data_IF_620814427211
#
_entry.id   IF_620814427211
#
_cell.length_a   1.000
_cell.length_b   1.000
_cell.length_c   1.000
_cell.angle_alpha   90.00
_cell.angle_beta   90.00
_cell.angle_gamma   90.00
#
_symmetry.space_group_name_H-M   'P 1'
#
loop_
_entity.id
_entity.type
_entity.pdbx_description
1 polymer ?
#
# COMPACT_ATOMS: atom_id res chain seq x y z
N UNK A 1 -4.56 22.81 -31.45
CA UNK A 1 -3.08 21.29 -32.40
C UNK A 1 -4.15 20.48 -31.46
N UNK A 2 -4.35 19.65 -32.03
CA UNK A 2 -5.27 18.06 -31.64
C UNK A 2 -4.41 17.04 -31.44
N UNK A 3 -4.31 17.06 -30.14
CA UNK A 3 -3.45 16.25 -29.66
C UNK A 3 -4.67 14.36 -29.42
N UNK A 4 -4.76 14.39 -30.68
CA UNK A 4 -5.59 12.56 -31.05
C UNK A 4 -4.47 11.65 -29.47
N UNK A 5 -5.28 11.47 -27.98
CA UNK A 5 -4.78 10.82 -27.44
C UNK A 5 -4.96 9.49 -27.92
N UNK A 6 -4.40 8.71 -28.16
CA UNK A 6 -4.00 7.17 -28.94
C UNK A 6 -4.50 6.51 -27.81
N UNK A 7 -6.00 5.94 -27.58
CA UNK A 7 -5.82 5.30 -26.65
C UNK A 7 -5.57 3.83 -27.59
N UNK A 8 -4.45 3.15 -27.16
CA UNK A 8 -3.73 2.15 -27.32
C UNK A 8 -4.46 1.24 -26.91
N UNK A 9 -5.40 0.78 -26.98
CA UNK A 9 -5.93 -0.80 -27.18
C UNK A 9 -5.01 -1.49 -27.48
N UNK A 10 -4.15 -2.07 -26.30
CA UNK A 10 -3.20 -2.82 -26.54
C UNK A 10 -3.54 -4.01 -26.62
N UNK A 11 -3.23 -4.10 -27.73
CA UNK A 11 -3.32 -5.66 -28.38
C UNK A 11 -2.21 -6.81 -27.68
N UNK A 12 -2.96 -7.75 -27.22
CA UNK A 12 -2.51 -8.89 -26.63
C UNK A 12 -1.52 -9.22 -27.49
N UNK A 13 0.19 -9.33 -27.03
CA UNK A 13 1.09 -10.04 -28.19
C UNK A 13 1.05 -11.27 -27.57
N UNK A 14 1.26 -12.20 -28.19
CA UNK A 14 1.78 -13.45 -28.06
C UNK A 14 2.36 -13.61 -26.75
N UNK A 15 3.52 -12.75 -26.77
CA UNK A 15 4.56 -12.22 -25.97
C UNK A 15 4.32 -11.95 -24.27
N UNK A 16 3.25 -11.29 -24.21
CA UNK A 16 2.82 -10.31 -23.30
C UNK A 16 1.64 -12.12 -22.75
N UNK A 17 0.89 -12.55 -23.67
CA UNK A 17 0.10 -13.45 -23.02
C UNK A 17 1.41 -14.59 -22.26
N UNK A 18 1.58 -15.04 -23.27
CA UNK A 18 3.59 -15.96 -22.37
C UNK A 18 3.65 -15.46 -21.22
N UNK A 19 4.21 -14.20 -20.83
CA UNK A 19 4.43 -13.78 -19.91
C UNK A 19 3.57 -14.03 -18.43
N UNK A 20 2.25 -13.38 -19.03
CA UNK A 20 1.17 -13.63 -17.26
C UNK A 20 0.82 -14.81 -17.61
N UNK A 21 0.61 -15.60 -18.55
CA UNK A 21 0.27 -17.33 -18.24
C UNK A 21 1.53 -17.76 -16.91
N UNK A 22 3.10 -17.41 -17.67
CA UNK A 22 3.77 -17.88 -16.85
C UNK A 22 3.60 -17.64 -15.14
N UNK A 23 3.22 -15.98 -14.85
CA UNK A 23 2.97 -15.83 -13.63
C UNK A 23 2.10 -15.92 -12.95
N UNK A 24 1.01 -16.47 -13.78
CA UNK A 24 0.03 -17.46 -13.32
C UNK A 24 0.40 -18.67 -12.84
N UNK A 25 0.79 -19.59 -13.60
CA UNK A 25 1.52 -20.94 -13.53
C UNK A 25 2.04 -20.48 -12.06
N UNK A 26 3.01 -20.12 -12.42
CA UNK A 26 3.82 -19.76 -11.22
C UNK A 26 3.46 -19.92 -9.68
N UNK A 27 2.25 -18.81 -9.80
CA UNK A 27 1.58 -18.17 -8.54
C UNK A 27 0.76 -19.34 -7.58
N UNK A 28 0.04 -20.08 -9.07
CA UNK A 28 -0.48 -21.58 -8.59
C UNK A 28 0.33 -22.16 -8.27
N UNK A 29 1.10 -23.01 -8.22
CA UNK A 29 1.84 -23.72 -8.08
C UNK A 29 2.74 -23.46 -6.98
N UNK A 30 2.92 -22.40 -6.33
CA UNK A 30 3.45 -21.51 -5.16
C UNK A 30 2.27 -21.59 -4.41
N UNK A 31 1.67 -21.36 -4.57
CA UNK A 31 0.34 -21.47 -3.86
C UNK A 31 -0.29 -22.41 -2.67
N UNK A 32 -0.22 -23.69 -4.22
CA UNK A 32 -0.30 -24.75 -4.40
C UNK A 32 0.70 -25.57 -3.01
N UNK A 33 2.13 -25.36 -3.29
CA UNK A 33 2.55 -26.11 -2.32
C UNK A 33 2.29 -25.27 -0.88
N UNK A 34 2.16 -24.37 -0.76
CA UNK A 34 1.85 -23.89 0.50
C UNK A 34 0.56 -24.45 0.96
N UNK A 35 -0.36 -24.76 0.46
CA UNK A 35 -1.77 -25.45 0.74
C UNK A 35 -1.53 -27.02 0.88
N UNK A 36 -0.88 -27.74 0.69
CA UNK A 36 -0.22 -28.91 0.30
C UNK A 36 0.74 -29.04 1.80
N UNK A 37 1.09 -28.65 1.92
CA UNK A 37 2.40 -28.00 3.27
C UNK A 37 1.59 -28.28 4.53
N UNK A 38 1.64 -29.85 4.89
CA UNK A 38 0.92 -30.45 6.41
C UNK A 38 1.72 -30.41 6.77
N UNK A 39 1.93 -29.27 8.50
CA UNK A 39 2.84 -29.26 9.45
C UNK A 39 4.03 -29.47 9.39
N UNK A 40 4.94 -29.74 7.78
CA UNK A 40 6.25 -29.44 6.99
C UNK A 40 6.64 -28.13 7.19
N UNK A 41 7.88 -27.65 7.35
CA UNK A 41 8.44 -26.45 7.49
C UNK A 41 8.68 -26.17 5.76
N UNK A 42 7.88 -24.64 5.49
CA UNK A 42 7.57 -25.02 4.09
C UNK A 42 8.61 -23.22 3.81
N UNK A 43 9.62 -23.68 2.97
CA UNK A 43 10.57 -22.46 2.52
C UNK A 43 9.87 -21.32 2.21
N UNK A 44 10.16 -20.16 2.96
CA UNK A 44 9.91 -19.05 3.09
C UNK A 44 9.54 -18.05 1.38
N UNK A 45 10.45 -18.96 0.45
CA UNK A 45 10.95 -18.67 -1.31
C UNK A 45 9.47 -18.65 -1.57
N UNK A 46 8.42 -19.88 -1.07
CA UNK A 46 7.31 -19.82 -2.24
C UNK A 46 6.22 -18.76 -1.45
N UNK A 47 6.63 -18.78 -0.08
CA UNK A 47 5.14 -17.45 0.64
C UNK A 47 5.64 -16.08 -0.56
N UNK A 48 6.96 -15.94 -0.83
CA UNK A 48 7.21 -14.52 -1.45
C UNK A 48 6.73 -14.86 -2.65
N UNK A 49 6.89 -15.86 -3.50
CA UNK A 49 6.55 -16.45 -4.99
C UNK A 49 5.11 -16.03 -5.07
N UNK A 50 4.55 -16.56 -4.34
CA UNK A 50 3.27 -16.49 -4.50
C UNK A 50 2.59 -15.07 -4.23
N UNK A 51 2.86 -14.70 -3.25
CA UNK A 51 2.82 -13.15 -3.03
C UNK A 51 3.56 -12.25 -4.35
N UNK A 52 3.70 -12.08 -4.27
CA UNK A 52 4.39 -11.41 -5.72
C UNK A 52 4.07 -11.59 -6.88
N UNK A 53 3.77 -12.85 -7.18
CA UNK A 53 2.80 -13.12 -8.41
C UNK A 53 1.39 -12.89 -8.13
N UNK A 54 0.85 -12.88 -7.20
CA UNK A 54 -0.45 -12.42 -6.29
C UNK A 54 -0.54 -10.75 -7.13
N UNK A 55 0.29 -10.02 -6.17
CA UNK A 55 0.71 -8.30 -6.15
C UNK A 55 0.69 -8.01 -7.54
N UNK A 56 1.46 -9.31 -8.76
CA UNK A 56 1.97 -8.48 -9.99
C UNK A 56 0.84 -8.53 -10.90
N UNK A 57 -0.37 -9.81 -10.57
CA UNK A 57 -1.78 -9.62 -10.89
C UNK A 57 -2.74 -9.02 -10.89
N UNK A 58 -2.72 -8.56 -9.85
CA UNK A 58 -3.71 -8.00 -9.13
C UNK A 58 -2.76 -6.16 -9.60
N UNK A 59 -1.76 -5.60 -9.50
CA UNK A 59 -1.43 -4.70 -9.70
C UNK A 59 -1.84 -4.23 -11.47
N UNK A 60 -1.39 -5.31 -12.26
CA UNK A 60 -1.79 -5.72 -13.51
C UNK A 60 -2.90 -5.15 -13.98
N UNK A 61 -3.96 -6.20 -13.48
CA UNK A 61 -5.63 -5.89 -14.09
C UNK A 61 -6.35 -5.34 -12.89
N UNK A 62 -6.61 -5.50 -11.77
CA UNK A 62 -7.40 -4.77 -10.41
C UNK A 62 -6.88 -3.31 -10.46
N UNK A 63 -5.59 -3.06 -10.35
CA UNK A 63 -5.40 -1.80 -10.15
C UNK A 63 -5.49 -0.92 -11.45
N UNK A 64 -5.63 -1.36 -12.36
CA UNK A 64 -5.27 -0.72 -13.99
C UNK A 64 -7.06 -0.60 -13.93
N UNK A 65 -8.27 -1.25 -13.86
CA UNK A 65 -9.75 -1.57 -13.37
C UNK A 65 -9.94 -0.58 -12.56
N UNK A 66 -9.86 -0.11 -11.45
CA UNK A 66 -9.70 0.62 -10.28
C UNK A 66 -9.45 1.84 -11.00
N UNK A 67 -8.46 2.04 -11.48
CA UNK A 67 -7.83 3.54 -12.12
C UNK A 67 -8.58 4.09 -13.23
N UNK A 68 -8.88 3.11 -14.04
CA UNK A 68 -9.56 3.60 -15.65
C UNK A 68 -11.07 3.53 -15.50
N UNK A 69 -11.57 2.50 -14.93
CA UNK A 69 -12.92 2.10 -15.19
C UNK A 69 -13.88 2.88 -13.90
N UNK A 70 -13.06 3.05 -12.64
CA UNK A 70 -13.72 3.29 -11.46
C UNK A 70 -13.47 4.50 -10.94
N UNK A 71 -12.42 5.12 -10.94
CA UNK A 71 -11.73 6.39 -10.76
C UNK A 71 -11.73 7.47 -11.89
N UNK A 72 -11.37 7.01 -12.99
CA UNK A 72 -11.48 7.52 -14.10
C UNK A 72 -10.16 8.72 -14.17
N UNK A 73 -8.99 8.04 -13.92
CA UNK A 73 -7.65 8.22 -13.72
C UNK A 73 -7.42 9.20 -14.88
N UNK A 74 -7.35 10.48 -14.95
CA UNK A 74 -7.11 11.38 -16.07
C UNK A 74 -5.76 12.13 -16.56
N UNK A 75 -4.49 11.28 -16.75
CA UNK A 75 -2.97 11.94 -16.76
C UNK A 75 -2.61 12.99 -17.30
N UNK A 76 -3.71 13.84 -18.36
CA UNK A 76 -3.37 15.12 -18.41
C UNK A 76 -3.88 16.32 -17.62
N UNK A 77 -4.38 15.75 -16.42
CA UNK A 77 -4.42 16.77 -15.25
C UNK A 77 -3.48 17.24 -14.16
N UNK A 78 -3.40 18.17 -14.48
CA UNK A 78 -2.09 19.06 -13.61
C UNK A 78 -2.82 18.17 -12.03
N UNK A 79 -1.62 18.35 -11.06
CA UNK A 79 -1.58 17.81 -9.55
C UNK A 79 -1.56 18.88 -8.95
N UNK A 80 -1.87 19.28 -7.72
CA UNK A 80 -2.20 20.88 -6.80
C UNK A 80 -0.68 20.07 -6.88
N UNK A 81 0.37 20.13 -6.57
CA UNK A 81 1.77 19.89 -6.47
C UNK A 81 2.07 21.41 -7.74
N UNK A 82 1.36 20.72 -8.97
CA UNK A 82 1.86 21.60 -10.37
C UNK A 82 1.10 23.19 -10.30
N UNK A 83 -0.27 23.13 -9.50
CA UNK A 83 -1.21 24.04 -9.89
C UNK A 83 -0.96 25.33 -8.77
N UNK A 84 -0.44 24.66 -7.56
CA UNK A 84 -0.33 25.67 -6.38
C UNK A 84 0.86 25.61 -5.89
N UNK A 85 2.07 25.34 -6.60
CA UNK A 85 3.35 25.42 -6.56
C UNK A 85 4.01 26.60 -5.61
N UNK A 86 4.42 26.69 -4.32
CA UNK A 86 4.53 27.98 -3.17
C UNK A 86 5.69 27.53 -2.48
N UNK A 87 6.58 26.67 -3.12
CA UNK A 87 7.99 26.15 -2.54
C UNK A 87 7.92 26.12 -1.36
N UNK A 88 6.79 25.80 -0.41
CA UNK A 88 6.36 25.63 1.02
C UNK A 88 5.81 24.24 1.11
N UNK A 89 4.23 24.33 0.60
CA UNK A 89 3.59 23.15 1.22
C UNK A 89 2.98 22.48 -0.13
N UNK A 90 3.43 23.20 -1.63
CA UNK A 90 3.21 22.47 -2.75
C UNK A 90 4.47 22.66 -3.54
N UNK A 91 5.23 21.50 -3.71
CA UNK A 91 6.14 21.36 -4.62
C UNK A 91 6.22 19.78 -5.52
N UNK A 92 6.74 20.40 -6.46
CA UNK A 92 6.67 19.29 -7.76
C UNK A 92 8.12 18.30 -7.21
N UNK A 93 7.72 17.15 -6.87
CA UNK A 93 8.75 16.27 -6.46
C UNK A 93 8.93 14.96 -7.51
N UNK A 94 10.25 14.45 -7.91
CA UNK A 94 10.45 13.61 -8.29
C UNK A 94 9.65 11.90 -7.98
N UNK A 95 9.32 11.58 -8.72
CA UNK A 95 8.45 10.05 -8.61
C UNK A 95 9.12 9.13 -7.76
N UNK A 96 10.85 9.44 -7.64
CA UNK A 96 11.19 8.24 -6.86
C UNK A 96 10.95 8.40 -5.41
N UNK A 97 11.60 9.65 -5.40
CA UNK A 97 11.23 10.68 -3.76
C UNK A 97 10.38 10.16 -3.41
N UNK A 98 9.05 10.64 -4.48
CA UNK A 98 7.68 10.52 -4.06
C UNK A 98 7.10 9.07 -3.36
N UNK A 99 7.92 8.19 -4.25
CA UNK A 99 7.31 6.75 -3.63
C UNK A 99 8.30 6.11 -2.44
N UNK A 100 9.72 6.64 -2.65
CA UNK A 100 9.97 6.05 -1.06
C UNK A 100 9.65 7.19 -0.30
N UNK A 101 8.91 7.81 -0.34
CA UNK A 101 8.38 8.63 1.02
C UNK A 101 7.28 7.77 1.01
N UNK A 102 6.19 7.26 0.24
CA UNK A 102 5.15 7.07 0.66
C UNK A 102 5.29 5.24 1.31
N UNK A 103 6.49 4.85 0.31
CA UNK A 103 6.97 3.18 1.12
C UNK A 103 7.12 3.18 2.36
N UNK A 104 7.78 4.68 2.92
CA UNK A 104 8.44 4.92 4.09
C UNK A 104 7.04 5.05 5.20
N UNK A 105 5.94 5.90 4.70
CA UNK A 105 5.23 5.57 5.60
C UNK A 105 4.16 4.90 6.08
N UNK A 106 4.08 3.85 4.69
CA UNK A 106 3.50 2.43 4.78
C UNK A 106 4.04 1.23 5.67
N UNK A 107 5.29 1.44 5.34
CA UNK A 107 6.62 0.58 5.62
C UNK A 107 6.74 0.78 7.64
N UNK A 108 5.85 0.89 8.36
CA UNK A 108 6.04 0.96 9.86
C UNK A 108 5.90 0.02 10.89
N UNK A 109 6.13 0.19 11.73
CA UNK A 109 5.90 -1.01 12.61
C UNK A 109 4.90 -2.25 12.64
N UNK A 110 3.68 -1.48 12.41
CA UNK A 110 1.99 -2.20 11.57
C UNK A 110 2.64 -3.62 11.04
N UNK A 111 3.33 -3.87 9.63
CA UNK A 111 3.40 -4.19 8.62
C UNK A 111 4.43 -5.24 9.21
N UNK A 112 5.45 -4.88 9.81
CA UNK A 112 6.36 -5.53 10.69
C UNK A 112 6.11 -7.10 11.65
N UNK A 113 5.13 -6.04 12.81
CA UNK A 113 4.74 -7.04 13.45
C UNK A 113 3.19 -7.70 13.55
N UNK A 114 2.56 -6.99 12.74
CA UNK A 114 1.19 -7.41 12.24
C UNK A 114 1.44 -8.93 11.87
N UNK A 115 2.31 -9.15 10.53
CA UNK A 115 2.42 -10.75 10.41
C UNK A 115 2.66 -11.52 11.50
N UNK A 116 3.82 -11.31 12.49
CA UNK A 116 4.23 -12.37 13.89
C UNK A 116 3.16 -12.38 14.49
N UNK A 117 2.35 -11.58 14.90
CA UNK A 117 1.17 -11.65 15.49
C UNK A 117 -0.02 -12.63 14.84
N UNK A 118 -0.81 -12.00 13.67
CA UNK A 118 -1.28 -13.18 12.76
C UNK A 118 -0.43 -14.45 12.58
N UNK A 119 0.71 -14.60 12.39
CA UNK A 119 1.34 -16.49 12.35
C UNK A 119 0.80 -17.11 13.66
N UNK A 120 0.45 -15.99 14.80
CA UNK A 120 0.20 -16.97 16.23
C UNK A 120 -0.86 -17.76 16.10
N UNK A 121 -2.03 -16.94 15.08
CA UNK A 121 -3.17 -17.40 14.90
C UNK A 121 -3.78 -18.48 13.87
N UNK A 122 -2.60 -18.83 13.61
CA UNK A 122 -2.39 -19.73 12.26
C UNK A 122 -1.69 -19.32 11.31
N UNK A 123 -0.61 -19.95 10.56
CA UNK A 123 0.01 -19.82 9.35
C UNK A 123 -0.72 -18.92 7.83
N UNK A 124 -1.63 -20.55 7.48
CA UNK A 124 -1.93 -20.14 6.30
C UNK A 124 -2.87 -18.96 6.19
N UNK A 125 -4.42 -19.18 7.34
CA UNK A 125 -5.33 -18.34 7.29
C UNK A 125 -4.66 -16.46 7.39
N UNK A 126 -3.92 -16.18 8.38
CA UNK A 126 -2.94 -15.28 8.26
C UNK A 126 -2.18 -14.57 7.16
N UNK A 127 -1.76 -15.49 6.46
CA UNK A 127 -0.94 -15.20 5.50
C UNK A 127 -2.09 -14.98 3.88
N UNK A 128 -3.05 -15.40 3.75
CA UNK A 128 -3.77 -15.66 2.69
C UNK A 128 -4.80 -14.01 3.41
N UNK A 129 -4.90 -13.82 4.68
CA UNK A 129 -5.77 -12.26 4.58
C UNK A 129 -4.92 -11.08 4.30
N UNK A 130 -3.57 -11.48 4.81
CA UNK A 130 -2.25 -10.37 4.17
C UNK A 130 -2.54 -10.41 3.05
N UNK A 131 -2.16 -11.41 2.04
CA UNK A 131 -1.88 -10.86 0.64
C UNK A 131 -3.45 -10.72 -0.21
N UNK A 132 -4.66 -11.30 0.35
CA UNK A 132 -6.09 -10.85 0.01
C UNK A 132 -6.11 -9.39 0.13
N UNK A 133 -6.20 -9.22 1.80
CA UNK A 133 -6.21 -8.06 2.26
C UNK A 133 -5.38 -6.77 1.95
N UNK A 134 -4.32 -6.63 1.48
CA UNK A 134 -3.72 -5.83 1.17
C UNK A 134 -4.34 -5.56 -0.67
N UNK A 135 -4.33 -6.59 -1.38
CA UNK A 135 -5.32 -6.23 -2.86
C UNK A 135 -6.63 -5.84 -3.09
N UNK A 136 -7.35 -6.03 -1.78
CA UNK A 136 -8.76 -5.91 -2.25
C UNK A 136 -9.26 -4.66 -1.26
N UNK A 137 -8.36 -4.84 0.06
CA UNK A 137 -8.50 -3.43 0.88
C UNK A 137 -7.54 -2.21 0.79
N UNK A 138 -6.15 -2.45 1.28
CA UNK A 138 -5.33 -1.72 1.85
C UNK A 138 -5.02 -0.84 0.12
N UNK A 139 -4.70 -1.31 -0.78
CA UNK A 139 -3.86 -0.76 -2.00
C UNK A 139 -5.20 0.11 -2.27
N UNK A 140 -6.35 -0.37 -2.66
CA UNK A 140 -7.78 0.03 -3.08
C UNK A 140 -8.30 1.82 -1.97
N UNK A 141 -8.30 1.16 -0.86
CA UNK A 141 -8.06 2.55 0.34
C UNK A 141 -6.90 3.64 -0.02
N UNK A 142 -5.50 2.96 0.09
CA UNK A 142 -4.80 4.13 -0.36
C UNK A 142 -4.98 5.08 -1.71
N UNK A 143 -4.80 4.13 -2.94
CA UNK A 143 -5.08 4.64 -4.05
C UNK A 143 -6.29 5.25 -3.89
N UNK A 144 -7.34 5.26 -3.45
CA UNK A 144 -8.69 6.21 -3.31
C UNK A 144 -8.40 7.40 -2.55
N UNK A 145 -8.10 7.34 -1.71
CA UNK A 145 -7.42 8.57 -0.51
C UNK A 145 -6.37 9.54 -1.35
N UNK A 146 -5.57 8.75 -2.01
CA UNK A 146 -4.53 9.75 -2.36
C UNK A 146 -5.70 10.28 -4.05
N UNK A 147 -6.26 9.56 -4.36
CA UNK A 147 -7.01 10.24 -5.74
C UNK A 147 -7.71 11.46 -5.38
N UNK A 148 -8.76 11.05 -4.57
CA UNK A 148 -9.75 12.25 -3.92
C UNK A 148 -8.81 13.58 -3.38
N UNK A 149 -7.99 13.02 -2.61
CA UNK A 149 -7.07 14.22 -2.10
C UNK A 149 -6.24 15.08 -3.30
N UNK A 150 -5.55 14.38 -4.04
CA UNK A 150 -5.77 15.05 -5.48
C UNK A 150 -6.81 16.20 -6.11
N UNK A 151 -7.36 15.41 -5.91
CA UNK A 151 -9.27 16.04 -6.72
C UNK A 151 -9.18 17.37 -5.70
N UNK A 152 -8.85 17.29 -4.97
CA UNK A 152 -9.33 18.09 -3.60
C UNK A 152 -8.55 19.24 -2.97
N UNK A 153 -7.18 19.46 -3.93
CA UNK A 153 -6.18 20.25 -3.93
C UNK A 153 -5.34 19.80 -2.35
N UNK A 154 -5.28 18.76 -2.30
CA UNK A 154 -4.74 17.60 -1.42
C UNK A 154 -4.71 18.24 -0.07
N UNK A 155 -6.02 17.91 0.21
CA UNK A 155 -6.78 17.70 1.53
C UNK A 155 -6.91 16.75 2.24
N UNK A 156 -6.87 16.81 3.30
CA UNK A 156 -6.26 15.46 4.22
C UNK A 156 -7.47 14.89 4.86
N UNK A 157 -7.73 13.50 4.98
CA UNK A 157 -8.65 12.68 5.38
C UNK A 157 -9.96 13.30 6.07
N UNK A 158 -9.41 14.37 7.15
CA UNK A 158 -10.72 14.68 7.94
C UNK A 158 -11.07 16.35 7.48
N UNK A 159 -9.97 16.71 6.63
CA UNK A 159 -10.96 17.82 6.08
C UNK A 159 -11.53 17.50 4.63
N UNK A 160 -11.21 16.27 3.95
CA UNK A 160 -12.82 15.75 3.08
C UNK A 160 -13.87 15.13 3.67
N UNK A 161 -13.82 14.83 4.68
CA UNK A 161 -14.92 14.02 5.49
C UNK A 161 -15.33 15.01 5.96
N UNK A 162 -15.22 16.44 6.63
CA UNK A 162 -16.08 17.80 7.01
C UNK A 162 -16.16 18.50 5.25
N UNK A 163 -15.89 18.49 4.67
CA UNK A 163 -16.41 18.93 3.32
C UNK A 163 -17.46 17.81 2.68
N UNK A 164 -17.61 16.64 2.74
CA UNK A 164 -18.40 15.63 2.28
C UNK A 164 -19.76 15.32 3.23
N UNK A 165 -19.36 15.05 4.63
CA UNK A 165 -20.38 14.58 5.67
C UNK A 165 -20.80 15.65 6.42
N UNK A 166 -20.02 16.95 6.50
CA UNK A 166 -20.40 18.04 7.41
C UNK A 166 -19.42 18.09 8.77
N UNK A 167 -19.62 19.00 9.18
CA UNK A 167 -19.34 19.16 10.53
C UNK A 167 -19.08 17.97 11.47
N UNK A 168 -20.22 17.16 12.41
CA UNK A 168 -19.87 16.07 12.51
C UNK A 168 -19.40 14.70 11.93
N UNK A 169 -19.55 15.09 11.07
CA UNK A 169 -18.39 14.03 10.23
C UNK A 169 -16.95 14.14 10.50
N UNK A 170 -16.77 15.58 9.90
CA UNK A 170 -15.20 15.85 10.27
C UNK A 170 -14.60 15.46 11.43
N UNK A 171 -15.34 15.97 12.30
CA UNK A 171 -14.99 16.53 13.58
C UNK A 171 -14.84 14.73 14.51
N UNK A 172 -15.65 14.10 13.92
CA UNK A 172 -15.91 12.11 14.28
C UNK A 172 -14.39 12.02 13.43
N UNK A 173 -14.07 12.15 12.02
CA UNK A 173 -12.83 11.48 11.47
C UNK A 173 -11.51 11.93 12.18
N UNK A 174 -11.52 13.45 12.21
CA UNK A 174 -10.26 14.43 13.26
C UNK A 174 -10.28 13.98 14.90
N UNK A 175 -11.21 13.41 15.31
CA UNK A 175 -10.95 12.37 16.59
C UNK A 175 -10.28 10.92 16.64
N UNK A 176 -10.95 10.04 15.58
CA UNK A 176 -11.15 9.23 15.17
C UNK A 176 -9.33 8.84 14.69
N UNK A 177 -8.52 9.97 14.06
CA UNK A 177 -7.50 9.88 12.92
C UNK A 177 -6.55 10.31 14.61
N UNK A 178 -6.91 11.02 15.37
CA UNK A 178 -5.78 11.22 16.30
C UNK A 178 -6.14 10.18 17.73
N UNK A 179 -6.71 9.75 17.44
CA UNK A 179 -6.87 8.21 18.56
C UNK A 179 -6.04 7.22 17.74
N UNK A 180 -6.09 7.29 16.53
CA UNK A 180 -5.16 6.34 15.80
C UNK A 180 -3.72 6.25 16.31
N UNK A 181 -3.28 8.38 15.99
CA UNK A 181 -1.86 8.40 16.04
C UNK A 181 -1.46 8.45 17.56
N UNK A 182 -2.16 8.48 18.59
CA UNK A 182 -1.63 8.59 19.54
C UNK A 182 -2.02 6.91 19.60
N UNK A 183 -2.35 5.86 19.37
CA UNK A 183 -2.00 4.32 19.68
C UNK A 183 -0.84 3.86 18.86
N UNK A 184 -0.95 4.41 17.53
CA UNK A 184 0.03 4.09 17.03
C UNK A 184 1.50 4.36 17.05
N UNK A 185 1.50 5.36 17.95
CA UNK A 185 2.81 6.07 18.56
C UNK A 185 3.36 5.04 19.42
N UNK A 186 2.37 5.04 20.76
CA UNK A 186 2.25 4.27 21.96
C UNK A 186 2.62 2.61 21.33
N UNK A 187 2.00 1.96 20.81
CA UNK A 187 2.76 1.15 19.62
C UNK A 187 4.20 0.53 19.01
N UNK A 188 4.22 1.64 18.44
CA UNK A 188 5.90 2.01 17.67
C UNK A 188 6.88 2.19 19.03
N UNK A 189 6.73 3.12 20.11
CA UNK A 189 7.39 3.13 21.28
C UNK A 189 7.64 1.55 22.26
N UNK A 190 6.34 0.76 22.24
CA UNK A 190 6.85 -0.56 22.83
C UNK A 190 7.58 -1.20 22.12
N UNK A 191 6.97 -1.42 20.58
CA UNK A 191 8.23 -2.63 19.66
C UNK A 191 9.48 -2.15 19.81
N UNK A 192 9.74 -0.69 19.29
CA UNK A 192 11.70 0.16 19.47
C UNK A 192 11.61 -0.48 21.41
N UNK A 193 11.22 -0.38 22.56
CA UNK A 193 12.12 -0.60 23.26
C UNK A 193 11.77 -1.95 23.73
N UNK A 194 11.28 -2.64 23.46
CA UNK A 194 11.37 -3.92 23.44
C UNK A 194 12.85 -4.67 22.68
N UNK A 195 12.73 -4.04 21.24
CA UNK A 195 13.99 -4.17 20.26
C UNK A 195 15.37 -3.92 20.76
N UNK A 196 15.53 -2.89 21.48
CA UNK A 196 16.50 -2.08 22.35
C UNK A 196 16.66 -2.56 23.57
N UNK A 197 15.50 -3.63 24.04
CA UNK A 197 16.12 -4.15 25.49
C UNK A 197 16.74 -5.73 25.46
N UNK A 198 16.86 -6.30 23.80
CA UNK A 198 17.82 -7.38 23.91
C UNK A 198 18.92 -6.79 23.15
N UNK A 199 19.40 -5.68 22.50
CA UNK A 199 20.49 -5.19 22.09
C UNK A 199 21.18 -4.00 22.44
N UNK A 200 21.73 -4.18 23.63
CA UNK A 200 23.04 -3.15 24.29
C UNK A 200 23.52 -2.16 23.14
N UNK A 201 23.81 -2.85 22.11
CA UNK A 201 24.74 -2.21 21.10
C UNK A 201 23.73 -0.73 20.72
N UNK A 202 22.34 -1.08 20.09
CA UNK A 202 21.52 -0.57 19.52
C UNK A 202 21.05 0.40 20.09
N UNK A 203 21.02 0.23 21.48
CA UNK A 203 20.53 1.65 22.77
C UNK A 203 21.76 2.48 22.71
N UNK A 204 23.09 1.47 22.90
CA UNK A 204 24.00 2.48 22.95
C UNK A 204 24.08 3.63 21.74
N UNK A 205 24.29 3.21 20.42
CA UNK A 205 24.43 3.77 19.52
C UNK A 205 23.13 4.94 19.62
N UNK A 206 21.53 4.74 19.89
CA UNK A 206 21.10 5.47 19.96
C UNK A 206 21.23 6.25 21.26
N UNK A 207 21.84 6.32 22.00
CA UNK A 207 22.06 6.90 23.36
C UNK A 207 23.43 8.10 22.58
N UNK A 208 23.91 8.06 21.87
CA UNK A 208 25.05 8.99 21.82
C UNK A 208 24.86 10.16 20.72
N UNK A 209 23.53 9.68 19.80
CA UNK A 209 23.16 10.52 18.60
C UNK A 209 22.18 11.58 19.25
#
# INVERSE_FOLDING_TARGET
>A
MNATATTETGRWTPRRIAVWTAVALLGAVAWGILALARGESVNAVWLIVAALCSYAIAYRFYARFIATRVLGVDDGRATPAERLDNDQDFQPTDRRVLFGHHFAAIAGAGPLVGPVLAAQMGYLPGTMWIVFGVIFAGAVQDMVILFFSMRRDGKSLGQMARDEIGVFGGAAALVAVFAIMIILLAVLALVVVNALADSPWGTFSLAMT
#
